data_IF_050148919904
#
_entry.id   IF_050148919904
#
_cell.length_a   1.000
_cell.length_b   1.000
_cell.length_c   1.000
_cell.angle_alpha   90.00
_cell.angle_beta   90.00
_cell.angle_gamma   90.00
#
_symmetry.space_group_name_H-M   'P 1'
#
loop_
_entity.id
_entity.type
_entity.pdbx_description
1 polymer ?
#
# COMPACT_ATOMS: atom_id res chain seq x y z
N UNK A 1 2.77 -22.98 0.46
CA UNK A 1 2.33 -22.30 1.04
C UNK A 1 3.30 -20.75 1.32
N UNK A 2 3.24 -19.59 0.90
CA UNK A 2 3.64 -18.61 1.05
C UNK A 2 2.97 -17.56 1.76
N UNK A 3 2.71 -18.20 3.13
CA UNK A 3 2.34 -17.07 4.31
C UNK A 3 2.67 -15.64 4.79
N UNK A 4 1.69 -14.95 4.74
CA UNK A 4 2.11 -13.40 4.75
C UNK A 4 2.17 -13.44 6.36
N UNK A 5 2.23 -14.07 7.30
CA UNK A 5 2.54 -14.44 8.70
C UNK A 5 3.33 -15.39 8.90
N UNK A 6 4.14 -15.70 10.04
CA UNK A 6 4.62 -16.72 10.71
C UNK A 6 3.74 -17.23 11.65
N UNK A 7 4.04 -18.79 12.21
CA UNK A 7 3.51 -19.42 13.04
C UNK A 7 2.85 -19.05 13.83
N UNK A 8 3.38 -17.46 14.62
CA UNK A 8 2.67 -16.50 16.26
C UNK A 8 2.21 -15.73 15.85
N UNK A 9 1.68 -15.95 13.91
CA UNK A 9 0.99 -14.41 13.35
C UNK A 9 1.44 -13.52 13.67
N UNK A 10 2.64 -12.49 13.56
CA UNK A 10 3.32 -11.90 13.18
C UNK A 10 3.57 -11.30 11.96
N UNK A 11 3.66 -10.45 11.12
CA UNK A 11 3.95 -10.26 9.72
C UNK A 11 4.85 -10.88 9.36
N UNK A 12 5.44 -11.75 8.21
CA UNK A 12 6.61 -11.47 8.04
C UNK A 12 6.67 -10.62 6.30
N UNK A 13 7.77 -9.55 6.78
CA UNK A 13 8.09 -9.15 5.43
C UNK A 13 8.66 -9.51 4.53
N UNK A 14 8.58 -10.67 3.48
CA UNK A 14 9.07 -11.41 2.39
C UNK A 14 8.73 -9.98 0.97
N UNK A 15 9.91 -10.09 0.62
CA UNK A 15 9.92 -9.45 -0.37
C UNK A 15 8.50 -9.26 -1.51
N UNK A 16 8.09 -10.70 -1.44
CA UNK A 16 6.24 -11.12 -1.69
C UNK A 16 5.03 -10.03 -1.24
N UNK A 17 5.72 -10.13 -0.06
CA UNK A 17 4.27 -9.60 0.67
C UNK A 17 4.62 -7.74 1.06
N UNK A 18 5.94 -7.70 1.03
CA UNK A 18 5.80 -6.04 0.72
C UNK A 18 5.52 -4.80 -0.54
N UNK A 19 5.77 -6.44 -1.81
CA UNK A 19 5.07 -5.78 -3.48
C UNK A 19 4.27 -6.01 -3.12
N UNK A 20 3.02 -7.24 -2.81
CA UNK A 20 2.03 -7.49 -3.17
C UNK A 20 1.21 -6.10 -2.17
N UNK A 21 1.64 -5.88 -0.88
CA UNK A 21 0.80 -4.48 -0.17
C UNK A 21 1.50 -3.12 -0.42
N UNK A 22 2.20 -3.08 -1.84
CA UNK A 22 2.93 -1.45 -1.45
C UNK A 22 2.12 -0.46 -2.05
N UNK A 23 0.80 -0.80 -2.70
CA UNK A 23 -0.44 0.32 -2.53
C UNK A 23 -0.85 0.95 -1.26
N UNK A 24 -0.76 -0.18 -0.22
CA UNK A 24 -1.68 -0.19 0.86
C UNK A 24 -0.56 0.45 1.77
N UNK A 25 0.57 0.17 1.59
CA UNK A 25 1.67 1.06 2.24
C UNK A 25 1.59 2.58 2.20
N UNK A 26 1.91 2.33 0.81
CA UNK A 26 1.95 3.95 0.27
C UNK A 26 0.82 5.21 0.49
N UNK A 27 -0.40 4.65 0.87
CA UNK A 27 -1.71 5.20 1.31
C UNK A 27 -1.32 5.14 2.60
N UNK A 28 -1.49 4.47 3.27
CA UNK A 28 -1.51 4.26 4.75
C UNK A 28 -0.42 5.15 5.78
N UNK A 29 0.74 4.82 5.08
CA UNK A 29 1.89 5.09 5.89
C UNK A 29 2.40 5.93 5.29
N UNK A 30 2.35 7.13 4.42
CA UNK A 30 2.65 7.92 3.19
C UNK A 30 2.98 8.98 4.23
N UNK A 31 2.39 9.20 5.62
CA UNK A 31 2.83 10.47 6.65
C UNK A 31 4.36 10.44 7.40
N UNK A 32 4.38 9.08 7.54
CA UNK A 32 6.01 8.70 7.90
C UNK A 32 7.11 8.36 6.80
N UNK A 33 6.41 7.95 5.75
CA UNK A 33 7.60 7.92 4.53
C UNK A 33 8.04 8.94 4.29
N UNK A 34 7.15 9.82 4.43
CA UNK A 34 7.61 11.37 3.72
C UNK A 34 8.32 11.81 5.08
N UNK A 35 7.88 11.86 5.91
CA UNK A 35 8.48 12.37 7.23
C UNK A 35 9.99 11.92 7.28
N UNK A 36 10.44 10.62 7.25
CA UNK A 36 11.63 9.79 6.99
C UNK A 36 12.39 10.62 5.58
N UNK A 37 11.48 10.55 4.44
CA UNK A 37 12.77 10.92 3.01
C UNK A 37 12.75 12.86 3.48
N UNK A 38 12.02 13.41 4.01
CA UNK A 38 12.25 14.84 4.45
C UNK A 38 13.30 15.25 5.51
N UNK A 39 13.64 13.85 6.45
CA UNK A 39 14.46 14.19 7.53
C UNK A 39 16.12 13.61 6.39
N UNK A 40 16.22 12.59 5.74
CA UNK A 40 17.34 12.19 4.27
C UNK A 40 17.44 13.04 4.16
N UNK A 41 16.49 14.13 3.64
CA UNK A 41 16.77 15.32 2.47
C UNK A 41 17.75 16.55 3.19
N UNK A 42 17.10 15.95 4.43
CA UNK A 42 17.59 17.75 5.33
C UNK A 42 19.17 17.46 5.87
N UNK A 43 19.07 16.48 6.39
CA UNK A 43 20.75 16.02 6.95
C UNK A 43 21.27 14.48 5.93
N UNK A 44 22.21 13.97 5.93
CA UNK A 44 22.76 13.16 5.14
C UNK A 44 23.04 11.77 6.53
N UNK A 45 23.69 12.42 7.65
CA UNK A 45 23.69 11.63 8.71
C UNK A 45 22.74 10.23 8.94
N UNK A 46 22.78 9.04 8.76
CA UNK A 46 21.76 8.55 8.57
C UNK A 46 21.21 7.82 10.16
N UNK A 47 22.03 8.27 11.19
CA UNK A 47 21.80 8.41 12.84
C UNK A 47 20.74 9.15 12.91
N UNK A 48 20.68 10.18 12.80
CA UNK A 48 19.52 11.29 13.05
C UNK A 48 18.07 10.99 12.53
N UNK A 49 17.95 10.43 11.39
CA UNK A 49 16.59 9.77 10.99
C UNK A 49 15.72 8.21 11.44
N UNK A 50 16.92 7.84 12.45
CA UNK A 50 16.57 6.11 13.20
C UNK A 50 14.84 6.38 13.82
N UNK A 51 14.57 7.47 14.46
CA UNK A 51 13.53 7.60 15.12
C UNK A 51 12.44 7.41 14.02
N UNK A 52 12.33 8.41 13.21
CA UNK A 52 11.37 8.42 11.46
C UNK A 52 11.51 6.68 10.83
N UNK A 53 12.78 6.47 10.74
CA UNK A 53 12.80 4.63 10.57
C UNK A 53 11.93 4.13 11.19
N UNK A 54 11.90 3.87 12.66
CA UNK A 54 11.40 3.44 13.23
C UNK A 54 9.63 3.39 13.07
N UNK A 55 9.31 4.39 12.69
CA UNK A 55 8.21 4.99 12.84
C UNK A 55 7.38 4.74 11.87
N UNK A 56 8.50 4.49 10.72
CA UNK A 56 7.90 4.21 8.97
C UNK A 56 7.96 2.22 9.19
N UNK A 57 8.83 1.45 10.30
CA UNK A 57 8.81 0.19 10.26
C UNK A 57 7.54 -0.15 10.97
N UNK A 58 7.18 0.40 11.90
CA UNK A 58 6.09 0.67 12.96
C UNK A 58 4.69 0.27 12.39
N UNK A 59 4.47 1.21 11.00
CA UNK A 59 3.24 1.59 10.54
C UNK A 59 3.46 -0.12 9.38
N UNK A 60 4.41 0.21 8.76
CA UNK A 60 4.33 -0.87 7.75
C UNK A 60 4.12 -2.18 8.35
N UNK A 61 4.66 -2.54 9.93
CA UNK A 61 4.22 -3.98 10.44
C UNK A 61 2.92 -3.74 11.07
N UNK A 62 1.89 -2.79 11.57
CA UNK A 62 1.04 -2.81 11.92
C UNK A 62 0.25 -2.99 10.68
N UNK A 63 0.25 -2.13 9.25
CA UNK A 63 -0.79 -2.54 8.27
C UNK A 63 -0.43 -4.06 7.63
N UNK A 64 0.41 -4.56 7.65
CA UNK A 64 0.50 -5.80 7.74
C UNK A 64 -0.43 -7.03 8.20
N UNK A 65 -0.33 -6.56 9.46
CA UNK A 65 -0.92 -7.44 10.59
C UNK A 65 -2.28 -6.95 10.23
N UNK A 66 -2.60 -6.13 9.69
CA UNK A 66 -4.18 -5.51 9.87
C UNK A 66 -4.71 -6.21 8.39
N UNK A 67 -3.94 -6.54 7.33
CA UNK A 67 -4.17 -6.84 6.50
C UNK A 67 -4.59 -8.43 6.04
N UNK A 68 -3.57 -8.76 6.64
CA UNK A 68 -3.98 -10.01 7.10
C UNK A 68 -5.41 -10.80 8.30
N UNK A 69 -5.19 -9.95 9.06
CA UNK A 69 -6.62 -10.41 9.71
C UNK A 69 -7.97 -9.95 8.91
N UNK A 70 -7.64 -9.09 7.82
CA UNK A 70 -9.21 -8.99 7.66
C UNK A 70 -9.36 -9.53 6.23
N UNK A 71 -8.03 -9.93 5.45
CA UNK A 71 -8.03 -10.59 4.08
C UNK A 71 -7.02 -11.21 3.85
N UNK A 72 -7.18 -12.19 4.82
CA UNK A 72 -6.31 -13.18 4.60
C UNK A 72 -6.46 -13.96 3.53
N UNK A 73 -7.49 -14.33 3.36
CA UNK A 73 -7.20 -15.62 1.77
C UNK A 73 -6.58 -15.43 0.55
N UNK A 74 -7.40 -13.72 -0.07
CA UNK A 74 -7.04 -12.88 -1.19
C UNK A 74 -5.53 -12.72 -1.08
N UNK A 75 -5.42 -12.15 0.45
CA UNK A 75 -3.97 -11.50 0.29
C UNK A 75 -2.90 -12.74 0.17
N UNK A 76 -2.96 -13.92 1.15
CA UNK A 76 -2.43 -15.14 0.75
C UNK A 76 -1.93 -15.57 -0.94
N UNK A 77 -3.18 -15.70 -1.22
CA UNK A 77 -3.27 -15.95 -2.90
C UNK A 77 -2.51 -15.13 -3.50
N UNK A 78 -2.61 -13.81 -3.32
CA UNK A 78 -1.83 -13.07 -4.43
C UNK A 78 -0.16 -12.52 -3.66
N UNK A 79 0.23 -12.85 -2.48
CA UNK A 79 1.56 -12.93 -2.37
C UNK A 79 2.06 -14.13 -2.78
N UNK A 80 1.10 -15.50 -2.90
CA UNK A 80 1.45 -16.85 -3.38
C UNK A 80 2.06 -16.57 -4.90
N UNK A 81 0.72 -16.18 -5.80
CA UNK A 81 1.11 -15.33 -7.19
C UNK A 81 2.87 -14.54 -6.95
N UNK A 82 2.58 -13.38 -6.52
CA UNK A 82 4.44 -12.71 -6.45
C UNK A 82 5.11 -13.65 -6.28
N UNK A 83 5.03 -14.63 -5.28
CA UNK A 83 6.38 -15.15 -4.75
C UNK A 83 6.74 -16.01 -6.28
N UNK A 84 5.34 -16.51 -6.82
CA UNK A 84 6.07 -17.66 -7.62
C UNK A 84 6.08 -17.05 -9.21
N UNK A 85 5.91 -15.96 -9.60
CA UNK A 85 6.21 -14.87 -10.83
C UNK A 85 7.16 -13.69 -10.37
N UNK A 86 8.38 -13.73 -8.70
CA UNK A 86 9.25 -13.36 -8.88
C UNK A 86 8.75 -11.58 -9.08
N UNK A 87 7.82 -11.54 -8.31
CA UNK A 87 7.19 -10.36 -8.12
C UNK A 87 6.93 -9.60 -9.48
N UNK A 88 6.43 -9.82 -10.75
CA UNK A 88 5.85 -9.41 -11.54
C UNK A 88 4.44 -9.56 -11.75
N UNK A 89 3.51 -7.73 -11.61
CA UNK A 89 2.68 -7.42 -11.17
C UNK A 89 1.32 -7.70 -12.51
N UNK A 90 2.73 -8.29 -13.76
CA UNK A 90 1.27 -8.19 -14.80
C UNK A 90 0.61 -9.60 -14.81
N UNK A 91 1.28 -10.38 -14.02
CA UNK A 91 1.06 -11.68 -14.32
C UNK A 91 0.13 -12.71 -13.18
N UNK A 92 -0.21 -11.16 -12.01
CA UNK A 92 -0.71 -11.57 -10.99
C UNK A 92 -1.91 -10.56 -10.86
N UNK A 93 -2.34 -10.12 -11.82
CA UNK A 93 -3.41 -9.17 -11.66
C UNK A 93 -5.06 -9.37 -11.77
N UNK A 94 -5.43 -10.94 -11.83
CA UNK A 94 -6.37 -11.59 -10.95
C UNK A 94 -6.55 -11.65 -9.60
N UNK A 95 -5.31 -12.05 -8.70
CA UNK A 95 -5.17 -12.08 -7.63
C UNK A 95 -5.24 -10.69 -7.34
N UNK A 96 -4.87 -9.90 -7.68
CA UNK A 96 -4.40 -8.55 -7.04
C UNK A 96 -6.10 -7.82 -7.21
N UNK A 97 -6.69 -8.19 -8.64
CA UNK A 97 -7.97 -7.40 -8.24
C UNK A 97 -9.48 -8.08 -7.53
N UNK A 98 -8.92 -9.43 -7.14
CA UNK A 98 -9.68 -10.42 -5.80
C UNK A 98 -9.20 -9.80 -4.39
N UNK A 99 -7.95 -9.03 -4.35
CA UNK A 99 -7.33 -8.51 -3.38
C UNK A 99 -7.96 -7.37 -2.84
N UNK A 100 -8.06 -6.17 -4.17
CA UNK A 100 -8.69 -4.85 -3.96
C UNK A 100 -10.00 -4.85 -3.44
N UNK A 101 -10.50 -6.14 -3.84
CA UNK A 101 -12.01 -5.75 -4.07
C UNK A 101 -12.56 -6.57 -2.11
N UNK A 102 -11.88 -7.27 -1.30
CA UNK A 102 -12.15 -7.49 -0.42
C UNK A 102 -11.63 -6.44 0.95
N UNK A 103 -10.19 -5.74 0.26
CA UNK A 103 -9.54 -4.82 0.77
C UNK A 103 -9.30 -3.53 0.42
N UNK A 104 -10.38 -2.51 0.04
CA UNK A 104 -10.28 -1.51 -0.69
C UNK A 104 -9.30 -0.60 -0.24
N UNK A 105 -8.88 -0.76 -1.29
CA UNK A 105 -7.33 0.71 -0.88
C UNK A 105 -8.18 1.91 -0.67
N UNK A 106 -8.34 2.45 0.84
CA UNK A 106 -8.74 3.22 1.34
C UNK A 106 -8.27 4.78 0.92
N UNK A 107 -8.52 5.51 -0.02
CA UNK A 107 -8.03 6.22 -0.78
C UNK A 107 -8.87 7.41 -0.06
N UNK A 108 -8.45 8.73 0.55
CA UNK A 108 -8.83 9.64 0.78
C UNK A 108 -9.73 10.19 -0.65
N UNK A 109 -8.98 9.97 -1.55
CA UNK A 109 -9.42 10.20 -3.16
C UNK A 109 -10.88 9.47 -3.53
N UNK A 110 -10.81 8.27 -2.75
CA UNK A 110 -12.46 7.68 -3.09
C UNK A 110 -13.23 8.00 -2.58
N UNK A 111 -12.84 8.84 -1.01
CA UNK A 111 -13.80 9.53 0.11
C UNK A 111 -13.86 11.30 -1.01
N UNK A 112 -12.91 11.50 -2.13
CA UNK A 112 -13.02 12.43 -2.79
C UNK A 112 -13.97 12.49 -4.36
N UNK A 113 -13.91 11.50 -4.59
CA UNK A 113 -14.74 10.57 -6.00
C UNK A 113 -16.22 10.52 -5.36
N UNK A 114 -16.29 10.20 -4.33
CA UNK A 114 -17.92 9.70 -3.44
C UNK A 114 -18.34 11.27 -3.40
N UNK A 115 -17.17 12.55 -3.64
CA UNK A 115 -18.03 13.56 -3.03
C UNK A 115 -18.22 14.54 -4.11
N UNK A 116 -16.99 14.15 -5.30
CA UNK A 116 -17.80 14.58 -6.80
C UNK A 116 -18.74 13.81 -7.12
N UNK A 117 -19.18 12.50 -6.89
CA UNK A 117 -20.60 12.53 -7.25
C UNK A 117 -21.56 12.45 -6.28
N UNK A 118 -21.75 13.17 -5.64
CA UNK A 118 -22.69 14.13 -4.92
C UNK A 118 -22.98 15.60 -5.19
N UNK A 119 -23.24 15.80 -6.26
CA UNK A 119 -23.68 17.10 -7.26
C UNK A 119 -22.89 18.22 -6.93
N UNK A 120 -22.24 18.86 -5.94
CA UNK A 120 -22.02 19.99 -5.57
C UNK A 120 -20.24 20.29 -5.68
N UNK A 121 -19.71 19.74 -6.39
CA UNK A 121 -18.13 19.79 -6.92
C UNK A 121 -18.58 21.44 -8.06
N UNK A 122 -18.81 22.53 -7.39
CA UNK A 122 -18.46 23.70 -8.34
C UNK A 122 -17.02 24.26 -8.13
N UNK A 123 -16.39 23.96 -9.30
CA UNK A 123 -14.80 24.42 -9.41
C UNK A 123 -13.83 23.42 -10.25
N UNK A 124 -13.51 23.44 -11.53
CA UNK A 124 -12.16 23.20 -12.30
C UNK A 124 -11.13 22.40 -11.56
N UNK A 125 -11.42 21.48 -10.49
CA UNK A 125 -10.37 19.85 -9.75
C UNK A 125 -11.35 18.74 -10.75
N UNK A 126 -12.34 18.70 -10.95
CA UNK A 126 -13.15 17.29 -11.72
C UNK A 126 -12.32 16.87 -12.76
N UNK A 127 -12.06 17.85 -13.68
CA UNK A 127 -11.38 17.47 -15.11
C UNK A 127 -10.03 16.84 -15.30
N UNK A 128 -9.01 17.08 -14.06
CA UNK A 128 -8.27 16.34 -13.59
C UNK A 128 -7.94 15.10 -13.12
N UNK A 129 -8.84 14.30 -12.58
CA UNK A 129 -9.25 13.02 -12.42
C UNK A 129 -9.58 12.24 -13.00
N UNK A 130 -10.34 12.55 -14.63
CA UNK A 130 -11.35 11.45 -14.97
C UNK A 130 -10.08 10.81 -15.67
N UNK A 131 -8.49 11.33 -16.39
CA UNK A 131 -7.28 10.89 -16.33
C UNK A 131 -6.37 10.26 -16.05
N UNK A 132 -6.37 10.14 -14.51
CA UNK A 132 -5.59 9.43 -13.59
C UNK A 132 -5.68 8.54 -12.91
N UNK A 133 -6.32 7.51 -13.87
CA UNK A 133 -6.80 6.10 -13.60
C UNK A 133 -5.69 5.35 -14.30
N UNK A 134 -4.54 5.85 -14.59
CA UNK A 134 -3.06 4.94 -14.89
C UNK A 134 -2.99 4.76 -13.05
N UNK A 135 -3.20 3.15 -13.12
CA UNK A 135 -2.54 2.65 -12.22
C UNK A 135 -0.96 2.07 -12.34
N UNK A 136 -0.22 3.76 -12.66
CA UNK A 136 1.41 3.33 -12.78
C UNK A 136 2.26 4.70 -11.67
N UNK A 137 1.08 5.02 -10.93
CA UNK A 137 1.23 6.18 -10.11
C UNK A 137 2.43 5.65 -9.14
N UNK A 138 2.02 3.93 -8.09
CA UNK A 138 2.44 3.80 -7.14
C UNK A 138 3.45 2.84 -7.71
N UNK A 139 4.51 3.15 -9.03
CA UNK A 139 5.97 2.68 -9.24
C UNK A 139 7.28 3.14 -8.75
N UNK A 140 7.02 4.11 -7.77
CA UNK A 140 8.03 5.26 -7.22
C UNK A 140 8.08 4.63 -5.84
#
# INVERSE_FOLDING_TARGET
MSSAVDATGNPIPTSAVLTASAKHIGLRCMPENVAFLKCKKNDPNPEKCLDKGRDVTRCVLGLLKDLHQKCQKEMDDYVGCMYYYTNEFDLCRKEQEAFEKVCPLKTEVQNIVNLCHTDNCHGRWCLRLKGRQDSNLFLW
#
